data_IF_418877651312
#
_entry.id   IF_418877651312
#
_cell.length_a   1.000
_cell.length_b   1.000
_cell.length_c   1.000
_cell.angle_alpha   90.00
_cell.angle_beta   90.00
_cell.angle_gamma   90.00
#
_symmetry.space_group_name_H-M   'P 1'
#
loop_
_entity.id
_entity.type
_entity.pdbx_description
1 polymer ?
#
# COMPACT_ATOMS: atom_id res chain seq x y z
N UNK A 1 42.10 9.98 0.18
CA UNK A 1 41.11 9.93 0.71
C UNK A 1 39.71 10.56 0.36
N UNK A 2 38.94 9.43 0.10
CA UNK A 2 37.93 9.55 -0.96
C UNK A 2 36.90 8.29 -0.96
N UNK A 3 36.86 7.69 -0.92
CA UNK A 3 36.36 6.13 -0.49
C UNK A 3 34.95 5.97 0.35
N UNK A 4 34.88 7.25 1.72
CA UNK A 4 33.96 7.00 2.50
C UNK A 4 32.87 7.81 1.93
N UNK A 5 32.39 8.39 1.12
CA UNK A 5 31.43 8.73 0.30
C UNK A 5 30.19 8.45 0.25
N UNK A 6 30.56 7.35 -0.50
CA UNK A 6 29.78 6.09 -1.23
C UNK A 6 28.81 4.99 -0.52
N UNK A 7 29.16 4.94 0.66
CA UNK A 7 28.42 4.04 1.57
C UNK A 7 27.70 5.20 2.24
N UNK A 8 28.10 6.34 2.77
CA UNK A 8 27.05 7.12 3.65
C UNK A 8 25.83 7.39 2.20
N UNK A 9 26.26 7.83 0.90
CA UNK A 9 24.87 7.91 0.09
C UNK A 9 24.25 6.67 -0.05
N UNK A 10 24.58 5.92 -0.32
CA UNK A 10 23.48 5.09 -0.35
C UNK A 10 22.79 4.71 0.82
N UNK A 11 23.26 4.52 2.11
CA UNK A 11 22.53 4.80 3.59
C UNK A 11 21.02 5.40 3.26
N UNK A 12 21.44 6.95 2.92
CA UNK A 12 20.63 7.96 2.90
C UNK A 12 19.91 7.54 1.76
N UNK A 13 20.04 7.33 0.71
CA UNK A 13 19.11 6.83 -0.01
C UNK A 13 18.32 5.68 -0.11
N UNK A 14 18.68 4.33 0.60
CA UNK A 14 17.67 3.53 0.84
C UNK A 14 16.73 3.84 2.28
N UNK A 15 17.19 5.33 3.02
CA UNK A 15 16.45 5.41 4.32
C UNK A 15 15.45 6.38 3.70
N UNK A 16 15.64 7.29 2.47
CA UNK A 16 14.50 7.71 2.06
C UNK A 16 13.32 7.16 1.62
N UNK A 17 14.06 5.99 0.34
CA UNK A 17 13.12 4.92 -0.25
C UNK A 17 12.50 4.66 1.01
N UNK A 18 12.72 4.07 1.77
CA UNK A 18 11.95 3.48 2.95
C UNK A 18 10.90 4.19 3.15
N UNK A 19 11.49 5.51 4.01
CA UNK A 19 10.46 6.66 4.41
C UNK A 19 9.11 6.90 3.29
N UNK A 20 9.79 7.26 2.00
CA UNK A 20 9.01 7.13 1.40
C UNK A 20 7.57 6.04 0.63
N UNK A 21 8.24 5.00 1.05
CA UNK A 21 7.59 3.49 1.16
C UNK A 21 6.29 3.90 2.18
N UNK A 22 7.09 3.89 3.38
CA UNK A 22 5.89 3.95 4.69
C UNK A 22 4.83 5.61 4.21
N UNK A 23 4.72 6.23 3.73
CA UNK A 23 4.17 7.28 3.12
C UNK A 23 2.82 6.90 2.54
N UNK A 24 3.46 6.01 1.95
CA UNK A 24 2.82 5.58 0.58
C UNK A 24 1.79 4.42 0.77
N UNK A 25 1.96 3.66 2.07
CA UNK A 25 1.23 3.08 2.74
C UNK A 25 0.30 3.28 3.82
N UNK A 26 0.08 5.10 4.02
CA UNK A 26 -0.40 4.85 5.46
C UNK A 26 -2.29 5.36 4.57
N UNK A 27 -2.74 6.02 3.65
CA UNK A 27 -3.53 6.63 3.19
C UNK A 27 -4.78 5.47 3.50
N UNK A 28 -4.25 4.04 2.76
CA UNK A 28 -5.45 3.08 3.01
C UNK A 28 -5.80 2.25 4.42
N UNK A 29 -4.44 2.66 4.92
CA UNK A 29 -5.03 1.86 6.55
C UNK A 29 -5.33 2.81 7.38
N UNK A 30 -6.00 3.93 6.68
CA UNK A 30 -6.21 4.75 8.04
C UNK A 30 -7.77 4.66 7.61
N UNK A 31 -8.00 4.66 6.33
CA UNK A 31 -9.58 4.60 6.27
C UNK A 31 -10.26 3.21 6.86
N UNK A 32 -10.10 2.18 6.82
CA UNK A 32 -9.99 0.88 7.58
C UNK A 32 -10.26 0.76 8.76
N UNK A 33 -9.24 1.64 9.34
CA UNK A 33 -9.21 1.91 10.81
C UNK A 33 -10.11 3.09 11.14
N UNK A 34 -10.59 3.96 10.74
CA UNK A 34 -12.22 4.96 10.97
C UNK A 34 -13.12 3.80 11.20
N UNK A 35 -13.42 3.11 9.72
CA UNK A 35 -14.60 2.17 10.01
C UNK A 35 -14.46 1.24 10.99
N UNK A 36 -13.30 0.62 11.48
CA UNK A 36 -13.45 -0.11 12.72
C UNK A 36 -13.43 0.79 13.94
N UNK A 37 -13.08 2.19 14.39
CA UNK A 37 -13.53 3.07 15.36
C UNK A 37 -14.88 3.08 15.30
N UNK A 38 -15.25 3.46 14.14
CA UNK A 38 -16.59 3.28 14.08
C UNK A 38 -18.05 2.57 14.42
N UNK A 39 -17.50 1.26 14.18
CA UNK A 39 -18.01 0.10 14.65
C UNK A 39 -18.16 0.00 16.02
N UNK A 40 -16.50 -0.15 16.69
CA UNK A 40 -16.31 -0.01 18.38
C UNK A 40 -16.90 0.89 18.77
N UNK A 41 -17.38 1.97 18.29
CA UNK A 41 -18.09 3.15 18.87
C UNK A 41 -19.50 2.83 18.98
N UNK A 42 -20.00 2.09 17.83
CA UNK A 42 -21.18 1.49 17.90
C UNK A 42 -21.60 0.24 18.66
N UNK A 43 -20.59 0.04 19.70
CA UNK A 43 -21.02 -1.24 20.62
C UNK A 43 -20.17 -2.38 20.17
N UNK A 44 -19.71 -2.97 18.91
CA UNK A 44 -18.90 -4.21 18.50
C UNK A 44 -17.68 -4.16 18.79
N UNK A 45 -17.14 -5.41 19.31
CA UNK A 45 -15.66 -6.04 20.18
C UNK A 45 -15.14 -6.41 19.08
N UNK A 46 -13.58 -6.58 19.32
CA UNK A 46 -13.09 -7.50 18.54
C UNK A 46 -13.28 -7.11 17.06
N UNK A 47 -13.31 -5.74 16.73
CA UNK A 47 -13.54 -5.73 14.93
C UNK A 47 -12.73 -6.16 14.25
N UNK A 48 -12.91 -6.83 12.98
CA UNK A 48 -11.99 -7.81 11.92
C UNK A 48 -12.27 -6.76 10.75
N UNK A 49 -12.16 -5.93 10.28
CA UNK A 49 -11.82 -5.69 8.55
C UNK A 49 -11.06 -5.98 7.62
N UNK A 50 -11.89 -7.22 6.78
CA UNK A 50 -10.74 -7.84 5.94
C UNK A 50 -11.61 -7.99 4.37
N UNK A 51 -10.59 -6.66 3.34
CA UNK A 51 -10.71 -6.66 1.90
C UNK A 51 -9.90 -7.78 1.30
N UNK A 52 -11.03 -8.43 0.82
CA UNK A 52 -10.72 -9.82 -0.16
C UNK A 52 -11.02 -9.46 -2.05
N UNK A 53 -10.17 -9.73 -2.78
CA UNK A 53 -10.46 -9.85 -4.47
C UNK A 53 -10.22 -10.72 -4.52
N UNK A 54 -11.26 -11.22 -5.76
CA UNK A 54 -11.08 -13.02 -6.07
C UNK A 54 -12.32 -12.32 -7.29
N UNK A 55 -11.39 -13.34 -8.43
CA UNK A 55 -12.36 -13.38 -9.76
C UNK A 55 -12.90 -11.66 -10.44
N UNK A 56 -12.25 -11.09 -10.28
CA UNK A 56 -13.23 -9.63 -10.40
C UNK A 56 -14.30 -9.10 -9.47
N UNK A 57 -14.21 -9.38 -8.06
CA UNK A 57 -15.18 -9.10 -7.31
C UNK A 57 -14.61 -8.97 -5.94
N UNK A 58 -15.05 -7.89 -5.38
CA UNK A 58 -14.58 -7.56 -3.82
C UNK A 58 -15.07 -7.65 -2.97
N UNK A 59 -15.00 -8.50 -2.50
CA UNK A 59 -15.53 -8.60 -1.00
C UNK A 59 -14.95 -8.07 0.31
N UNK A 60 -16.01 -7.36 1.06
CA UNK A 60 -15.81 -6.59 1.96
C UNK A 60 -16.43 -7.59 3.22
N UNK A 61 -15.27 -8.04 4.23
CA UNK A 61 -15.93 -8.77 5.40
C UNK A 61 -15.79 -8.39 6.86
N UNK A 62 -16.52 -8.09 7.26
CA UNK A 62 -16.48 -7.47 8.88
C UNK A 62 -16.64 -8.85 9.88
N UNK A 63 -15.77 -8.97 10.82
CA UNK A 63 -15.76 -10.12 11.94
C UNK A 63 -16.11 -9.04 13.34
N UNK A 64 -16.94 -9.50 14.25
CA UNK A 64 -16.73 -9.13 15.43
C UNK A 64 -16.93 -10.21 16.63
N UNK A 65 -17.25 -10.37 17.81
CA UNK A 65 -16.70 -11.33 18.85
C UNK A 65 -18.54 -11.56 18.82
N UNK A 66 -19.66 -12.33 19.58
CA UNK A 66 -20.44 -12.53 20.27
C UNK A 66 -20.93 -11.82 21.00
N UNK A 67 -22.78 -11.19 20.37
CA UNK A 67 -23.03 -10.45 21.53
C UNK A 67 -22.94 -8.58 20.87
N UNK A 68 -22.51 -8.69 19.82
CA UNK A 68 -22.95 -7.47 18.88
C UNK A 68 -23.84 -7.11 18.51
N UNK A 69 -24.18 -5.51 18.67
CA UNK A 69 -25.35 -4.81 17.57
C UNK A 69 -25.88 -6.12 16.09
N UNK A 70 -27.19 -5.74 15.69
CA UNK A 70 -28.12 -6.07 14.76
C UNK A 70 -27.02 -6.03 13.47
N UNK A 71 -26.66 -7.30 12.55
CA UNK A 71 -25.62 -7.44 11.49
C UNK A 71 -25.95 -6.04 10.72
N UNK A 72 -27.23 -5.53 10.56
CA UNK A 72 -27.61 -4.22 9.77
C UNK A 72 -26.89 -3.03 10.08
N UNK A 73 -26.94 -3.19 11.29
CA UNK A 73 -25.93 -1.58 12.10
C UNK A 73 -24.38 -2.09 11.37
N UNK A 74 -24.00 -3.07 11.40
CA UNK A 74 -22.45 -2.89 11.21
C UNK A 74 -22.52 -2.65 9.58
N UNK A 75 -23.72 -3.36 8.68
CA UNK A 75 -24.04 -2.98 7.31
C UNK A 75 -23.58 -1.54 7.11
N UNK A 76 -24.95 -0.97 7.44
CA UNK A 76 -24.55 0.71 7.44
C UNK A 76 -23.20 1.31 7.68
N UNK A 77 -22.58 1.20 9.11
CA UNK A 77 -21.47 1.87 9.49
C UNK A 77 -20.55 1.16 8.39
N UNK A 78 -20.68 0.02 8.16
CA UNK A 78 -19.24 0.04 6.62
C UNK A 78 -20.20 0.58 5.09
N UNK A 79 -21.00 0.48 4.88
CA UNK A 79 -21.51 1.11 3.91
C UNK A 79 -21.24 2.86 4.02
N UNK A 80 -21.13 3.15 4.89
CA UNK A 80 -20.75 4.51 5.11
C UNK A 80 -19.18 5.04 5.38
N UNK A 81 -18.88 4.46 5.98
CA UNK A 81 -17.21 4.45 6.29
C UNK A 81 -16.05 4.19 5.48
N UNK A 82 -16.73 2.86 5.04
CA UNK A 82 -15.30 1.90 4.45
C UNK A 82 -15.08 2.53 2.77
N UNK A 83 -13.83 2.89 3.00
CA UNK A 83 -13.36 3.98 1.87
C UNK A 83 -12.95 3.38 0.20
N UNK A 84 -13.33 1.78 0.55
CA UNK A 84 -12.97 1.05 -0.25
C UNK A 84 -14.33 0.60 -1.60
N UNK A 85 -14.79 0.57 -2.80
CA UNK A 85 -15.87 0.13 -3.36
C UNK A 85 -15.19 -1.71 -3.37
N UNK A 86 -17.01 -2.48 -2.86
CA UNK A 86 -16.87 -3.79 -3.10
C UNK A 86 -18.42 -4.14 -3.70
N UNK A 87 -18.17 -5.35 -4.29
CA UNK A 87 -19.49 -6.16 -4.64
C UNK A 87 -20.27 -6.84 -3.76
N UNK A 88 -19.63 -7.16 -2.62
CA UNK A 88 -20.42 -7.95 -1.45
C UNK A 88 -19.98 -7.43 -0.20
N UNK A 89 -20.88 -7.07 1.10
CA UNK A 89 -20.44 -7.06 1.96
C UNK A 89 -20.62 -8.59 3.16
N UNK A 90 -19.93 -8.92 3.54
CA UNK A 90 -20.30 -10.04 4.58
C UNK A 90 -19.82 -9.82 6.24
N UNK A 91 -21.24 -9.59 6.65
CA UNK A 91 -20.68 -9.63 8.74
C UNK A 91 -20.73 -10.85 9.07
N UNK A 92 -19.89 -11.57 9.49
CA UNK A 92 -19.84 -12.64 10.32
C UNK A 92 -19.93 -11.96 12.36
N UNK A 93 -20.96 -12.16 13.19
CA UNK A 93 -21.52 -11.90 14.30
C UNK A 93 -21.14 -13.27 15.39
N UNK A 94 -19.97 -13.40 15.86
CA UNK A 94 -20.07 -15.04 16.00
C UNK A 94 -20.08 -16.00 14.95
N UNK A 95 -21.26 -17.08 15.71
CA UNK A 95 -21.90 -17.72 14.63
C UNK A 95 -23.02 -17.62 13.64
N UNK A 96 -23.38 -15.75 13.82
CA UNK A 96 -24.22 -15.33 12.85
C UNK A 96 -23.59 -14.94 11.91
N UNK A 97 -23.98 -15.27 10.18
CA UNK A 97 -23.30 -14.56 9.01
C UNK A 97 -24.46 -14.09 8.60
N UNK A 98 -24.22 -12.46 8.14
CA UNK A 98 -25.01 -12.30 6.90
C UNK A 98 -24.11 -11.36 5.62
N UNK A 99 -24.89 -11.65 4.87
CA UNK A 99 -24.53 -11.11 3.61
C UNK A 99 -25.12 -10.16 2.63
N UNK A 100 -24.68 -8.66 2.46
CA UNK A 100 -25.64 -7.85 1.61
C UNK A 100 -24.69 -7.90 0.44
N UNK A 101 -25.53 -7.67 -1.09
CA UNK A 101 -24.65 -7.12 -1.91
C UNK A 101 -24.73 -5.23 -1.77
N UNK A 102 -24.20 -5.26 -3.18
CA UNK A 102 -24.05 -3.87 -2.95
C UNK A 102 -25.76 -2.78 -3.62
N UNK A 103 -26.60 -3.35 -4.05
CA UNK A 103 -27.62 -3.11 -4.30
C UNK A 103 -28.40 -3.36 -3.67
N UNK A 104 -28.17 -4.15 -2.40
CA UNK A 104 -28.78 -4.22 -1.29
C UNK A 104 -28.76 -3.08 -0.45
N UNK A 105 -27.20 -2.90 -0.28
CA UNK A 105 -26.80 -2.27 0.88
C UNK A 105 -27.37 -0.88 0.36
N UNK A 106 -27.39 -0.33 -1.48
CA UNK A 106 -28.05 0.99 -1.88
C UNK A 106 -29.16 1.06 -1.57
N UNK A 107 -30.23 -0.22 -2.01
CA UNK A 107 -31.55 0.08 -1.56
C UNK A 107 -31.79 0.11 -0.07
N UNK A 108 -31.49 -0.03 0.78
CA UNK A 108 -31.89 -0.13 1.99
C UNK A 108 -31.38 1.27 2.49
N UNK A 109 -29.88 1.73 2.61
CA UNK A 109 -29.46 2.87 2.79
C UNK A 109 -29.16 4.41 1.89
N UNK A 110 -29.69 3.77 0.40
CA UNK A 110 -29.54 4.87 0.17
C UNK A 110 -28.57 5.12 -1.00
N UNK A 111 -28.28 6.13 -1.92
CA UNK A 111 -26.75 5.49 -2.35
C UNK A 111 -25.55 6.11 -1.89
N UNK A 112 -24.61 5.59 -2.17
CA UNK A 112 -23.12 5.63 -1.79
C UNK A 112 -22.75 7.19 -2.04
N UNK A 113 -21.93 7.48 -0.66
CA UNK A 113 -21.11 8.81 -1.29
C UNK A 113 -19.90 8.06 -2.22
N UNK A 114 -19.97 8.77 -3.40
CA UNK A 114 -19.03 8.74 -4.91
C UNK A 114 -17.16 8.63 -3.84
N UNK A 115 -16.99 9.64 -3.42
CA UNK A 115 -15.65 9.73 -2.41
C UNK A 115 -15.02 8.24 -1.61
N UNK A 116 -16.23 7.56 -1.57
CA UNK A 116 -15.81 5.96 -0.98
C UNK A 116 -15.27 5.24 -1.75
N UNK A 117 -16.12 5.41 -3.35
CA UNK A 117 -16.45 4.20 -4.63
C UNK A 117 -14.93 4.59 -4.89
N UNK A 118 -14.07 5.81 -4.93
CA UNK A 118 -13.32 6.72 -6.11
C UNK A 118 -12.05 5.04 -6.18
N UNK A 119 -12.12 4.42 -5.35
CA UNK A 119 -10.95 3.65 -4.89
C UNK A 119 -11.14 2.24 -5.89
N UNK A 120 -11.30 2.07 -6.46
CA UNK A 120 -11.53 0.36 -7.01
C UNK A 120 -10.04 -0.66 -6.64
N UNK A 121 -10.26 -1.76 -5.70
CA UNK A 121 -8.98 -1.95 -5.61
C UNK A 121 -8.00 -3.47 -6.60
N UNK A 122 -8.67 -2.98 -7.64
CA UNK A 122 -8.21 -3.71 -8.86
C UNK A 122 -7.40 -2.52 -9.87
N UNK A 123 -8.04 -1.43 -10.30
CA UNK A 123 -7.48 -0.41 -10.75
C UNK A 123 -5.77 0.12 -10.08
N UNK A 124 -5.93 0.11 -8.79
CA UNK A 124 -4.46 0.25 -8.23
C UNK A 124 -3.48 -0.71 -8.21
N UNK A 125 -4.16 -1.68 -8.34
CA UNK A 125 -3.06 -3.19 -8.23
C UNK A 125 -1.99 -3.12 -9.82
N UNK A 126 -3.26 -3.01 -10.86
CA UNK A 126 -2.24 -2.87 -12.18
C UNK A 126 -1.34 -1.57 -11.88
N UNK A 127 -2.01 -0.43 -11.98
CA UNK A 127 -1.39 0.82 -12.37
C UNK A 127 -0.30 1.07 -10.50
N UNK A 128 -0.87 0.29 -9.77
CA UNK A 128 0.69 0.13 -8.76
C UNK A 128 1.71 -0.38 -9.09
N UNK A 129 1.57 -1.86 -9.62
CA UNK A 129 1.97 -3.02 -9.99
C UNK A 129 2.86 -2.35 -11.07
N UNK A 130 2.19 -1.90 -12.36
CA UNK A 130 3.49 -1.03 -13.53
C UNK A 130 3.81 0.16 -12.55
N UNK A 131 3.95 1.25 -11.87
CA UNK A 131 4.22 1.73 -11.15
C UNK A 131 5.36 1.62 -10.61
N UNK A 132 5.35 0.57 -9.71
CA UNK A 132 6.41 -0.20 -8.71
C UNK A 132 7.52 -0.91 -10.05
N UNK A 133 6.85 -1.70 -10.66
CA UNK A 133 7.84 -2.03 -11.67
C UNK A 133 8.98 -1.15 -12.36
N UNK A 134 7.81 -0.12 -12.99
CA UNK A 134 8.47 1.21 -13.56
C UNK A 134 9.49 1.40 -12.19
N UNK A 135 9.21 1.98 -11.38
CA UNK A 135 10.35 2.28 -10.12
C UNK A 135 11.40 0.99 -10.15
N UNK A 136 11.02 0.30 -9.95
CA UNK A 136 11.89 -0.98 -9.58
C UNK A 136 12.86 -1.10 -10.71
N UNK A 137 12.36 -1.28 -12.14
CA UNK A 137 13.24 -1.17 -13.70
C UNK A 137 14.13 0.28 -13.42
N UNK A 138 13.78 1.14 -13.07
CA UNK A 138 14.55 2.59 -13.00
C UNK A 138 15.31 2.49 -12.15
N UNK A 139 15.35 2.02 -10.94
CA UNK A 139 16.25 1.95 -9.53
C UNK A 139 17.31 1.02 -10.28
N UNK A 140 16.97 -0.25 -10.40
CA UNK A 140 17.71 -1.29 -11.26
C UNK A 140 18.84 -0.56 -11.89
N UNK A 141 18.01 0.27 -13.40
CA UNK A 141 19.16 1.40 -14.59
C UNK A 141 20.08 1.65 -13.53
N UNK A 142 18.99 2.79 -12.90
CA UNK A 142 20.30 3.59 -12.12
C UNK A 142 21.10 3.02 -11.25
N UNK A 143 21.14 2.06 -10.68
CA UNK A 143 22.03 1.26 -9.75
C UNK A 143 23.22 0.79 -11.17
N UNK A 144 23.30 0.23 -11.87
CA UNK A 144 24.34 -0.23 -13.00
C UNK A 144 24.83 0.88 -13.45
N UNK A 145 23.94 1.73 -13.59
CA UNK A 145 24.34 3.20 -14.45
C UNK A 145 25.51 3.82 -13.53
N UNK A 146 25.15 3.84 -12.15
CA UNK A 146 25.92 4.11 -10.92
C UNK A 146 27.08 3.48 -11.01
N UNK A 147 27.14 2.15 -10.97
CA UNK A 147 28.35 0.94 -11.00
C UNK A 147 29.31 1.50 -11.83
N UNK A 148 28.75 1.02 -13.59
CA UNK A 148 29.31 1.56 -14.35
C UNK A 148 30.24 3.02 -14.60
N UNK A 149 29.78 3.89 -14.01
CA UNK A 149 30.54 5.34 -14.10
C UNK A 149 31.31 5.32 -12.90
N UNK A 150 31.22 4.76 -11.75
CA UNK A 150 32.25 4.56 -10.83
C UNK A 150 33.67 3.74 -11.39
N UNK A 151 32.96 2.77 -11.87
CA UNK A 151 34.51 1.42 -12.62
C UNK A 151 34.79 2.45 -13.53
N UNK A 152 34.47 3.12 -14.41
CA UNK A 152 34.97 4.00 -15.55
C UNK A 152 35.98 5.06 -14.70
N UNK A 153 35.54 6.06 -14.05
CA UNK A 153 36.19 6.88 -13.22
C UNK A 153 37.24 6.48 -12.61
N UNK A 154 37.18 5.16 -11.66
CA UNK A 154 38.20 4.42 -10.94
C UNK A 154 38.99 4.09 -12.07
N UNK A 155 38.96 3.46 -13.26
CA UNK A 155 39.67 3.13 -14.15
C UNK A 155 40.82 4.14 -14.81
N UNK A 156 40.13 5.30 -15.14
CA UNK A 156 40.23 6.62 -15.31
C UNK A 156 41.53 6.72 -14.59
N UNK A 157 41.14 6.83 -12.93
CA UNK A 157 42.08 7.92 -12.32
C UNK A 157 43.34 6.75 -12.33
N UNK A 158 43.28 5.30 -11.62
CA UNK A 158 44.23 4.72 -12.01
C UNK A 158 45.14 4.50 -13.45
N UNK A 159 44.64 5.02 -14.16
CA UNK A 159 45.49 5.16 -15.65
C UNK A 159 46.41 6.35 -15.31
N UNK A 160 45.63 7.44 -15.01
CA UNK A 160 46.31 8.68 -14.79
C UNK A 160 47.66 8.60 -13.61
N UNK A 161 46.92 7.79 -12.89
CA UNK A 161 48.06 7.50 -11.78
C UNK A 161 49.80 6.72 -12.00
N UNK A 162 49.21 6.08 -13.10
CA UNK A 162 50.28 5.21 -13.91
C UNK A 162 51.26 6.06 -14.28
N UNK A 163 50.63 6.56 -15.32
CA UNK A 163 51.37 7.37 -16.29
C UNK A 163 52.68 8.68 -15.70
N UNK A 164 51.91 9.27 -14.16
CA UNK A 164 52.56 9.89 -14.02
C UNK A 164 53.53 9.15 -12.74
N UNK A 165 53.49 8.37 -12.75
CA UNK A 165 54.53 7.34 -12.13
C UNK A 165 55.51 7.33 -12.79
N UNK A 166 55.51 6.93 -13.99
CA UNK A 166 56.55 6.46 -15.31
C UNK A 166 57.56 7.57 -15.76
N UNK A 167 57.91 8.33 -15.20
CA UNK A 167 58.83 9.81 -15.36
C UNK A 167 60.17 9.12 -15.41
N UNK A 168 61.33 8.88 -16.39
CA UNK A 168 62.08 8.40 -16.53
C UNK A 168 63.36 9.12 -15.66
N UNK A 169 64.00 8.39 -14.77
CA UNK A 169 65.33 8.91 -14.32
C UNK A 169 66.72 8.81 -15.16
#
# INVERSE_FOLDING_TARGET
MTAAGGRAFVKRLAALLAVVLMLAGCGRAQGVADTRRELEGAGYRDVEVILRTGGGIGVARVEAAPGAPPAETAARVAWTTLPVRFDQLVVALGDQTAAFSYEDLAGRFGPRDPSLDGRQIDEEVVRSGLKLMLLLSGAALLSVGAVVVTGLLALKAARRARAAGASPR
#
